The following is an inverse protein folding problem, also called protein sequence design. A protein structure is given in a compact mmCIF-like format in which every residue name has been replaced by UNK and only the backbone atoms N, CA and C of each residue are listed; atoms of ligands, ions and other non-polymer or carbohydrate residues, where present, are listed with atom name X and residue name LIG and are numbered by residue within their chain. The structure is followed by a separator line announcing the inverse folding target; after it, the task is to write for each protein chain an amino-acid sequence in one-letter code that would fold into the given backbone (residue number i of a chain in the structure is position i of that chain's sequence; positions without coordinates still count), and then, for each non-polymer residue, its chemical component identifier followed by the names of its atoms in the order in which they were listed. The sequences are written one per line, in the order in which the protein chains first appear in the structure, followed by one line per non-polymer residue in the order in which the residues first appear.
data_IF_345305932088
#
_entry.id   IF_345305932088
#
_cell.length_a   1.000
_cell.length_b   1.000
_cell.length_c   1.000
_cell.angle_alpha   90.00
_cell.angle_beta   90.00
_cell.angle_gamma   90.00
#
_symmetry.space_group_name_H-M   'P 1'
#
loop_
_entity.id
_entity.type
_entity.pdbx_description
1 polymer ?
#
# COMPACT_ATOMS: atom_id res chain seq x y z
N UNK A 1 -5.84 -4.87 -4.98
CA UNK A 1 -6.74 -4.87 -4.41
C UNK A 1 -6.55 -5.54 -3.11
N UNK A 2 -7.46 -5.54 -2.07
CA UNK A 2 -7.09 -6.51 -0.66
C UNK A 2 -8.10 -7.86 -0.98
N UNK A 3 -7.64 -8.65 -0.23
CA UNK A 3 -9.23 -10.43 0.32
C UNK A 3 -9.53 -9.54 1.44
N UNK A 4 -11.04 -9.40 1.61
CA UNK A 4 -11.61 -8.76 3.29
C UNK A 4 -11.69 -10.53 3.90
N UNK A 5 -11.63 -10.94 5.17
CA UNK A 5 -11.60 -11.77 6.06
C UNK A 5 -12.40 -11.02 6.80
N UNK A 6 -13.80 -11.82 6.93
CA UNK A 6 -15.02 -11.52 8.04
C UNK A 6 -15.48 -12.93 8.52
N UNK A 7 -16.49 -12.47 9.37
CA UNK A 7 -17.22 -13.55 10.05
C UNK A 7 -18.54 -13.24 8.74
N UNK A 8 -19.60 -14.30 8.57
CA UNK A 8 -20.90 -14.48 7.72
C UNK A 8 -22.21 -13.47 8.13
N UNK A 9 -22.04 -13.26 9.47
CA UNK A 9 -22.95 -12.26 9.77
C UNK A 9 -22.45 -11.30 9.79
N UNK A 10 -21.17 -10.54 10.28
CA UNK A 10 -20.73 -9.23 9.96
C UNK A 10 -20.67 -8.62 8.32
N UNK A 11 -20.69 -9.83 7.91
CA UNK A 11 -20.11 -9.43 6.38
C UNK A 11 -21.85 -9.15 5.72
N UNK A 12 -22.78 -9.74 6.15
CA UNK A 12 -24.54 -9.70 5.84
C UNK A 12 -24.91 -8.32 6.74
N UNK A 13 -24.32 -7.63 7.78
CA UNK A 13 -24.64 -6.87 8.51
C UNK A 13 -24.62 -5.25 7.79
N UNK A 14 -22.76 -5.41 7.34
CA UNK A 14 -22.24 -3.94 6.77
C UNK A 14 -23.19 -4.36 5.65
N UNK A 15 -23.11 -4.98 4.40
CA UNK A 15 -24.56 -4.98 3.23
C UNK A 15 -25.74 -4.48 3.78
N UNK A 16 -26.13 -4.85 4.67
CA UNK A 16 -27.40 -4.33 4.62
C UNK A 16 -28.13 -2.77 5.14
N UNK A 17 -26.37 -2.45 6.01
CA UNK A 17 -26.23 -0.99 6.38
C UNK A 17 -26.12 -0.12 5.21
N UNK A 18 -25.84 -0.87 4.49
CA UNK A 18 -25.31 0.50 3.38
C UNK A 18 -23.81 0.76 3.72
N UNK A 19 -23.63 2.22 2.53
CA UNK A 19 -22.60 3.24 2.70
C UNK A 19 -21.40 2.62 2.41
N UNK A 20 -20.54 3.01 3.18
CA UNK A 20 -18.51 2.88 2.78
C UNK A 20 -18.20 1.34 2.54
N UNK A 21 -18.30 0.37 3.82
CA UNK A 21 -18.29 -0.94 3.81
C UNK A 21 -19.18 -1.50 2.42
N UNK A 22 -20.59 -1.14 2.04
CA UNK A 22 -20.69 -1.80 1.09
C UNK A 22 -20.37 -1.74 -0.22
N UNK A 23 -19.79 -0.79 -0.45
CA UNK A 23 -19.59 -0.28 -1.62
C UNK A 23 -17.93 -0.84 -1.50
N UNK A 24 -17.25 -0.87 -0.31
CA UNK A 24 -15.57 -1.44 -0.69
C UNK A 24 -16.11 -3.14 -0.84
N UNK A 25 -17.16 -3.71 -0.42
CA UNK A 25 -17.79 -5.04 -0.61
C UNK A 25 -17.94 -5.18 -2.02
N UNK A 26 -18.98 -5.17 -2.59
CA UNK A 26 -19.07 -5.06 -3.99
C UNK A 26 -18.36 -4.99 -4.76
N UNK A 27 -16.96 -4.68 -4.37
CA UNK A 27 -16.10 -4.61 -5.54
C UNK A 27 -15.07 -5.51 -4.99
N UNK A 28 -15.02 -6.28 -4.49
CA UNK A 28 -14.09 -7.42 -3.99
C UNK A 28 -14.59 -8.19 -5.41
N UNK A 29 -13.14 -9.21 -5.21
CA UNK A 29 -13.35 -10.27 -6.15
C UNK A 29 -13.28 -11.40 -5.57
N UNK A 30 -12.40 -11.48 -4.08
CA UNK A 30 -12.92 -12.33 -3.09
C UNK A 30 -12.64 -11.78 -1.67
N UNK A 31 -13.99 -12.51 -1.35
CA UNK A 31 -13.98 -12.52 0.64
C UNK A 31 -14.19 -14.24 1.01
N UNK A 32 -13.40 -13.77 1.97
CA UNK A 32 -12.84 -15.04 3.12
C UNK A 32 -14.12 -14.76 4.25
N UNK A 33 -14.88 -15.73 4.32
CA UNK A 33 -15.95 -16.12 5.39
C UNK A 33 -15.11 -16.89 6.63
N UNK A 34 -14.73 -16.51 7.61
CA UNK A 34 -14.11 -16.80 8.89
C UNK A 34 -15.23 -17.17 10.14
N UNK A 35 -15.94 -17.87 10.37
CA UNK A 35 -17.08 -18.37 11.32
C UNK A 35 -16.32 -19.11 12.37
N UNK A 36 -17.01 -19.12 13.53
CA UNK A 36 -16.74 -19.96 14.65
C UNK A 36 -17.53 -21.15 14.47
N UNK A 37 -17.48 -22.45 13.46
CA UNK A 37 -18.34 -23.17 13.24
C UNK A 37 -17.59 -24.04 12.38
N UNK A 38 -18.08 -25.18 12.67
CA UNK A 38 -17.19 -26.42 11.73
C UNK A 38 -18.21 -26.96 10.23
N UNK A 39 -18.40 -25.63 9.67
CA UNK A 39 -19.06 -25.24 8.17
C UNK A 39 -18.04 -25.24 7.64
N UNK A 40 -18.29 -25.91 6.55
CA UNK A 40 -16.89 -25.57 5.58
C UNK A 40 -17.65 -25.32 4.08
N UNK A 41 -18.95 -25.04 4.33
CA UNK A 41 -19.46 -23.83 3.41
C UNK A 41 -20.51 -22.92 3.87
N UNK A 42 -20.51 -21.59 3.01
CA UNK A 42 -21.45 -20.44 3.60
C UNK A 42 -22.67 -20.60 3.59
N UNK A 43 -24.09 -19.81 3.78
CA UNK A 43 -25.15 -20.05 4.06
C UNK A 43 -25.91 -20.01 2.99
N UNK A 44 -26.17 -21.10 2.11
CA UNK A 44 -26.87 -21.00 0.58
C UNK A 44 -28.43 -20.00 1.01
N UNK A 45 -28.35 -20.32 1.85
CA UNK A 45 -30.19 -19.24 2.47
C UNK A 45 -30.25 -18.20 2.43
N UNK A 46 -28.80 -17.32 3.02
CA UNK A 46 -28.41 -15.96 2.78
C UNK A 46 -28.73 -15.23 1.62
N UNK A 47 -29.75 -14.50 1.74
CA UNK A 47 -30.22 -13.85 0.97
C UNK A 47 -28.75 -12.64 0.16
N UNK A 48 -27.98 -12.33 1.09
CA UNK A 48 -27.18 -11.16 1.50
C UNK A 48 -25.74 -11.76 0.26
N UNK A 49 -25.52 -12.89 0.66
CA UNK A 49 -24.41 -13.68 0.62
C UNK A 49 -24.71 -14.59 -1.34
N UNK A 50 -25.95 -14.71 -1.05
CA UNK A 50 -26.45 -15.44 -2.58
C UNK A 50 -26.43 -14.27 -3.34
N UNK A 51 -26.51 -12.81 -2.90
CA UNK A 51 -26.63 -11.68 -4.34
C UNK A 51 -25.14 -11.40 -4.53
N UNK A 52 -24.22 -11.47 -3.46
CA UNK A 52 -22.89 -11.14 -3.84
C UNK A 52 -22.41 -12.36 -4.68
N UNK A 53 -22.55 -13.13 -4.66
CA UNK A 53 -22.04 -14.46 -5.25
C UNK A 53 -22.54 -14.52 -6.53
N UNK A 54 -24.16 -13.67 -7.20
CA UNK A 54 -24.26 -13.79 -8.27
C UNK A 54 -23.60 -12.42 -8.93
N UNK A 55 -23.35 -11.46 -8.15
CA UNK A 55 -22.77 -10.12 -8.78
C UNK A 55 -21.31 -10.80 -8.76
N UNK A 56 -20.78 -12.18 -9.20
CA UNK A 56 -19.89 -12.49 -9.28
C UNK A 56 -18.38 -12.57 -8.22
N UNK A 57 -18.99 -12.02 -7.10
CA UNK A 57 -18.03 -12.35 -5.62
C UNK A 57 -17.80 -13.79 -5.46
N UNK A 58 -16.65 -14.05 -5.41
CA UNK A 58 -15.91 -15.40 -4.80
C UNK A 58 -16.37 -15.71 -3.37
N UNK A 59 -17.05 -16.44 -3.07
CA UNK A 59 -16.57 -16.21 -1.43
C UNK A 59 -16.73 -17.63 -1.13
N UNK A 60 -15.42 -17.57 -0.24
CA UNK A 60 -14.87 -18.96 0.13
C UNK A 60 -15.15 -19.14 2.11
N UNK A 61 -14.92 -20.08 2.80
CA UNK A 61 -14.85 -20.22 3.67
C UNK A 61 -13.70 -20.70 4.36
N UNK A 62 -12.65 -20.22 5.14
CA UNK A 62 -11.63 -20.64 6.04
C UNK A 62 -11.92 -20.68 7.47
N UNK A 63 -12.36 -21.39 8.03
CA UNK A 63 -12.41 -20.95 9.90
C UNK A 63 -11.40 -21.06 10.60
N UNK A 64 -10.54 -21.90 9.83
CA UNK A 64 -8.80 -22.95 10.38
C UNK A 64 -8.18 -21.03 10.77
N UNK A 65 -8.29 -20.25 9.62
CA UNK A 65 -7.56 -18.90 10.10
C UNK A 65 -8.02 -18.46 10.73
N UNK A 66 -9.09 -18.35 11.11
CA UNK A 66 -9.80 -17.09 12.46
C UNK A 66 -8.95 -18.14 13.34
N UNK A 67 -9.32 -19.34 13.64
CA UNK A 67 -8.33 -19.89 15.15
C UNK A 67 -6.65 -20.14 15.00
N UNK A 68 -6.47 -20.13 13.63
CA UNK A 68 -4.88 -20.12 13.60
C UNK A 68 -4.49 -18.28 14.07
N UNK A 69 -4.95 -16.94 13.89
CA UNK A 69 -4.59 -15.95 13.81
C UNK A 69 -5.00 -15.92 15.83
N UNK A 70 -6.26 -16.61 16.51
CA UNK A 70 -6.33 -16.74 17.85
C UNK A 70 -5.00 -17.42 18.58
N UNK A 71 -4.50 -18.05 17.78
CA UNK A 71 -3.48 -18.94 18.33
C UNK A 71 -2.04 -18.23 18.23
N UNK A 72 -1.43 -17.45 16.83
CA UNK A 72 -0.51 -16.59 16.91
C UNK A 72 -1.28 -15.41 15.95
N UNK A 73 -0.99 -14.45 16.35
CA UNK A 73 -1.02 -13.10 15.72
C UNK A 73 -0.42 -13.04 14.87
N UNK A 74 0.18 -13.84 14.20
CA UNK A 74 1.70 -13.49 13.33
C UNK A 74 0.81 -13.99 12.50
N UNK A 75 -0.02 -14.81 12.30
CA UNK A 75 -0.95 -15.64 11.19
C UNK A 75 -1.39 -14.67 9.92
N UNK A 76 -1.23 -13.45 10.74
CA UNK A 76 -2.19 -12.09 9.94
C UNK A 76 -0.81 -11.56 8.72
N UNK A 77 0.51 -12.32 8.54
CA UNK A 77 1.31 -12.02 8.05
C UNK A 77 1.19 -13.01 6.58
N UNK A 78 0.35 -14.15 6.39
CA UNK A 78 0.49 -15.12 5.79
C UNK A 78 0.06 -14.79 4.29
N UNK A 79 -0.63 -13.71 4.44
CA UNK A 79 -1.94 -13.37 2.83
C UNK A 79 -1.36 -12.26 2.53
N UNK A 80 -1.83 -11.76 1.70
CA UNK A 80 -1.76 -10.96 0.36
C UNK A 80 -2.66 -9.87 0.37
N UNK A 81 -2.02 -8.65 1.22
CA UNK A 81 -2.82 -7.32 1.32
C UNK A 81 -4.16 -8.05 2.06
N UNK A 82 -4.20 -8.35 2.77
CA UNK A 82 -5.40 -8.68 4.05
C UNK A 82 -6.13 -7.46 4.38
N UNK A 83 -7.37 -7.79 4.44
CA UNK A 83 -8.30 -6.85 5.18
C UNK A 83 -8.78 -7.79 6.21
N UNK A 84 -8.98 -7.72 7.83
CA UNK A 84 -9.67 -8.32 8.72
C UNK A 84 -10.68 -7.68 9.21
N UNK A 85 -11.86 -8.08 9.32
CA UNK A 85 -12.91 -7.75 10.40
C UNK A 85 -13.42 -9.02 11.38
N UNK A 86 -12.90 -9.32 12.66
CA UNK A 86 -12.86 -10.26 13.01
C UNK A 86 -13.70 -10.14 14.51
N UNK A 87 -13.66 -10.97 14.84
CA UNK A 87 -14.49 -10.80 16.55
C UNK A 87 -13.48 -11.07 17.41
N UNK A 88 -12.50 -9.19 17.79
CA UNK A 88 -11.66 -9.18 19.00
C UNK A 88 -11.98 -7.85 19.45
N UNK A 89 -11.76 -7.54 20.73
CA UNK A 89 -11.96 -5.80 20.98
C UNK A 89 -11.31 -5.04 20.33
N UNK A 90 -11.68 -3.61 20.26
CA UNK A 90 -11.23 -2.74 19.42
C UNK A 90 -9.63 -2.39 19.97
N UNK A 91 -9.16 -2.84 20.91
CA UNK A 91 -7.95 -2.82 21.86
C UNK A 91 -6.78 -3.39 20.87
N UNK A 92 -7.15 -4.89 21.12
CA UNK A 92 -6.60 -5.74 20.33
C UNK A 92 -7.00 -5.95 18.59
N UNK A 93 -7.58 -5.38 18.15
CA UNK A 93 -7.43 -4.78 16.54
C UNK A 93 -6.45 -3.90 16.47
N UNK A 94 -6.38 -2.86 17.22
CA UNK A 94 -5.93 -1.72 17.03
C UNK A 94 -4.20 -2.01 17.37
N UNK A 95 -4.06 -2.85 18.15
CA UNK A 95 -2.90 -3.72 18.20
C UNK A 95 -2.20 -4.29 17.07
N UNK A 96 -3.37 -5.14 16.68
CA UNK A 96 -2.54 -6.16 15.64
C UNK A 96 -2.63 -5.49 14.67
N UNK A 97 -3.19 -4.07 14.24
CA UNK A 97 -3.24 -3.55 13.16
C UNK A 97 -1.67 -2.27 12.92
N UNK A 98 -1.42 -2.19 14.16
CA UNK A 98 -0.22 -1.59 14.56
C UNK A 98 0.96 -2.32 14.25
N UNK A 99 1.25 -3.65 15.37
CA UNK A 99 2.17 -4.41 15.08
C UNK A 99 2.43 -4.98 13.56
N UNK A 100 1.77 -5.28 12.72
CA UNK A 100 1.97 -6.11 11.77
C UNK A 100 1.58 -5.31 10.37
N UNK A 101 0.80 -4.07 10.40
CA UNK A 101 0.67 -2.73 9.54
C UNK A 101 -0.26 -3.79 8.67
N UNK A 102 -1.14 -3.81 9.11
CA UNK A 102 -2.97 -4.65 7.92
C UNK A 102 -3.74 -3.75 8.78
N UNK A 103 -4.57 -3.77 7.78
CA UNK A 103 -6.03 -3.49 8.42
C UNK A 103 -6.41 -4.53 8.96
N UNK A 104 -6.62 -4.57 10.22
CA UNK A 104 -7.55 -5.60 11.25
C UNK A 104 -8.74 -4.91 12.31
N UNK A 105 -9.78 -5.25 12.37
CA UNK A 105 -11.04 -3.97 12.50
C UNK A 105 -11.71 -5.11 13.52
N UNK A 106 -12.65 -4.78 14.38
CA UNK A 106 -13.31 -5.84 15.28
C UNK A 106 -14.98 -5.82 14.53
N UNK A 107 -15.87 -6.54 14.86
CA UNK A 107 -16.94 -7.22 14.07
C UNK A 107 -17.09 -6.16 14.60
N UNK A 108 -17.84 -5.20 16.30
CA UNK A 108 -18.43 -4.32 17.16
C UNK A 108 -17.91 -3.26 16.61
N UNK A 109 -18.97 -2.73 16.39
CA UNK A 109 -18.62 -0.85 15.80
C UNK A 109 -17.91 -0.65 14.72
N UNK A 110 -18.15 -1.56 13.46
CA UNK A 110 -16.56 -1.45 12.34
C UNK A 110 -16.53 -0.07 12.57
N UNK A 111 -15.32 0.63 12.20
CA UNK A 111 -15.05 2.06 11.86
C UNK A 111 -15.25 2.14 10.16
N UNK A 112 -15.11 3.29 9.53
CA UNK A 112 -15.33 3.36 8.62
C UNK A 112 -13.73 3.16 8.03
N UNK A 113 -13.29 2.36 7.05
CA UNK A 113 -11.71 2.77 6.91
C UNK A 113 -11.51 3.82 6.15
N UNK A 114 -10.02 3.94 6.58
CA UNK A 114 -9.28 4.83 5.97
C UNK A 114 -9.25 4.79 4.29
N UNK A 115 -9.00 3.82 3.84
CA UNK A 115 -8.76 3.39 2.96
C UNK A 115 -9.67 3.85 1.57
N UNK A 116 -10.98 4.03 2.28
CA UNK A 116 -11.97 4.80 1.55
C UNK A 116 -12.40 6.48 1.29
N UNK A 117 -11.10 6.87 2.09
CA UNK A 117 -11.16 8.24 1.50
C UNK A 117 -10.62 8.88 0.47
N UNK A 118 -11.27 9.70 0.31
CA UNK A 118 -10.74 10.23 -1.28
C UNK A 118 -9.33 10.67 -1.21
N UNK A 119 -8.61 10.36 -2.27
CA UNK A 119 -7.29 10.70 -2.55
C UNK A 119 -6.69 12.08 -2.50
N UNK A 120 -5.71 12.52 -2.44
CA UNK A 120 -5.19 13.97 -3.00
C UNK A 120 -4.00 14.32 -4.14
N UNK A 121 -4.02 15.46 -4.46
CA UNK A 121 -3.03 16.11 -4.98
C UNK A 121 -2.07 16.93 -4.77
N UNK A 122 -0.79 16.76 -4.73
CA UNK A 122 -0.25 18.36 -4.36
C UNK A 122 0.61 18.31 -6.34
N UNK A 123 -0.20 19.69 -6.61
CA UNK A 123 0.42 20.46 -7.99
C UNK A 123 2.19 20.97 -7.41
N UNK A 124 2.81 20.73 -7.71
CA UNK A 124 4.56 21.33 -7.67
C UNK A 124 4.47 22.63 -8.33
N UNK A 125 3.86 22.96 -9.01
CA UNK A 125 3.69 24.61 -9.81
C UNK A 125 2.98 25.11 -9.02
N UNK A 126 2.20 25.25 -8.14
CA UNK A 126 1.29 26.04 -7.28
C UNK A 126 2.11 26.57 -6.14
N UNK A 127 3.34 27.59 -6.42
CA UNK A 127 3.87 27.93 -5.18
C UNK A 127 2.72 28.77 -4.16
N UNK A 128 1.94 29.12 -4.00
CA UNK A 128 0.81 29.59 -3.08
C UNK A 128 0.66 28.62 -1.83
N UNK A 129 1.18 27.32 -1.63
CA UNK A 129 0.70 25.89 -1.04
C UNK A 129 2.20 25.75 -0.80
N UNK A 130 2.63 25.20 0.67
CA UNK A 130 3.74 24.24 0.98
C UNK A 130 4.06 23.23 0.01
N UNK A 131 5.39 22.69 -0.48
CA UNK A 131 5.46 21.84 -1.17
C UNK A 131 7.03 21.04 -0.79
N UNK A 132 6.40 20.23 -0.26
CA UNK A 132 7.32 19.02 0.06
C UNK A 132 6.80 17.52 0.28
N UNK A 133 7.37 16.57 0.40
CA UNK A 133 7.13 15.00 0.69
C UNK A 133 6.22 15.64 2.57
N UNK A 134 6.80 15.88 3.10
CA UNK A 134 6.49 15.67 4.37
C UNK A 134 4.92 16.56 4.12
N UNK A 135 4.57 17.31 3.70
CA UNK A 135 3.28 17.78 3.69
C UNK A 135 2.45 17.09 3.18
N UNK A 136 2.99 16.24 1.98
CA UNK A 136 1.82 15.73 0.91
C UNK A 136 1.75 14.46 1.78
N UNK A 137 2.89 13.95 2.09
CA UNK A 137 2.43 12.34 2.80
C UNK A 137 1.81 12.31 4.37
N UNK A 138 1.44 13.49 5.19
CA UNK A 138 1.27 13.72 6.30
C UNK A 138 -0.46 13.34 6.26
N UNK A 139 -1.39 13.36 5.57
CA UNK A 139 -2.57 12.87 5.28
C UNK A 139 -2.58 11.33 5.57
N UNK A 140 -1.63 10.43 5.26
CA UNK A 140 -1.49 9.14 5.50
C UNK A 140 -2.08 8.73 7.03
N UNK A 141 -3.18 8.08 6.88
CA UNK A 141 -3.64 7.25 8.20
C UNK A 141 -3.86 5.87 8.51
N UNK A 142 -3.89 5.27 6.95
CA UNK A 142 -3.82 3.23 7.33
C UNK A 142 -2.12 3.57 7.87
N UNK A 143 -2.41 1.92 8.23
CA UNK A 143 -1.07 1.40 8.48
C UNK A 143 -0.77 0.44 7.50
N UNK A 144 0.40 0.31 7.38
CA UNK A 144 0.88 -0.86 5.93
C UNK A 144 2.12 -1.56 6.46
N UNK A 145 2.84 -2.76 5.98
CA UNK A 145 3.83 -3.16 6.12
C UNK A 145 4.90 -3.35 5.53
N UNK A 146 4.60 -2.61 4.11
CA UNK A 146 5.50 -2.78 2.83
C UNK A 146 5.65 -1.45 2.18
N UNK A 147 6.66 -1.03 1.86
CA UNK A 147 6.40 0.06 0.79
C UNK A 147 7.75 -0.49 -0.78
N UNK A 148 7.40 -0.04 -1.44
CA UNK A 148 7.57 0.13 -3.01
C UNK A 148 8.26 1.05 -3.57
N UNK A 149 8.96 1.18 -3.82
CA UNK A 149 9.47 3.37 -4.47
C UNK A 149 9.86 2.45 -5.81
N UNK A 150 9.34 2.70 -7.14
CA UNK A 150 9.82 2.23 -8.60
C UNK A 150 9.59 3.82 -9.22
N UNK A 151 10.99 4.09 -9.41
CA UNK A 151 11.28 4.64 -10.38
C UNK A 151 13.09 4.49 -11.27
N UNK A 152 12.78 4.42 -12.75
CA UNK A 152 13.73 3.86 -13.41
C UNK A 152 14.68 4.97 -13.08
N UNK A 153 14.72 6.42 -12.84
CA UNK A 153 15.74 7.28 -12.92
C UNK A 153 15.99 7.76 -12.01
N UNK A 154 15.69 7.03 -10.69
CA UNK A 154 15.76 7.17 -8.84
C UNK A 154 17.22 7.79 -9.00
N UNK A 155 18.15 7.24 -9.32
CA UNK A 155 19.61 7.20 -8.81
C UNK A 155 20.47 8.14 -10.27
N UNK A 156 19.81 8.44 -11.10
CA UNK A 156 20.21 9.47 -12.17
C UNK A 156 20.84 10.83 -11.97
N UNK A 157 21.61 11.15 -12.74
CA UNK A 157 21.57 12.72 -12.69
C UNK A 157 21.34 13.37 -13.92
N UNK A 158 21.10 12.63 -14.83
CA UNK A 158 20.30 13.34 -15.83
C UNK A 158 19.73 14.51 -15.66
N UNK A 159 19.45 15.64 -16.70
CA UNK A 159 19.11 16.85 -16.34
C UNK A 159 18.94 17.57 -15.47
N UNK A 160 20.38 17.74 -14.54
CA UNK A 160 20.67 18.86 -13.67
C UNK A 160 20.08 18.61 -12.24
N UNK A 161 19.68 17.06 -12.43
CA UNK A 161 19.72 16.61 -11.34
C UNK A 161 20.74 15.89 -10.05
N UNK A 162 20.47 15.50 -9.27
CA UNK A 162 22.14 15.08 -8.29
C UNK A 162 21.83 13.31 -7.64
N UNK A 163 22.72 13.10 -7.21
CA UNK A 163 22.54 11.73 -6.19
C UNK A 163 22.00 12.59 -4.83
N UNK A 164 22.31 13.39 -4.57
CA UNK A 164 22.10 13.96 -3.53
C UNK A 164 20.49 14.17 -3.67
N UNK A 165 20.15 14.96 -4.43
CA UNK A 165 18.65 15.19 -4.63
C UNK A 165 18.16 13.73 -4.52
N UNK A 166 18.26 12.76 -4.88
CA UNK A 166 17.92 11.51 -5.14
C UNK A 166 17.75 11.12 -3.19
N UNK A 167 18.57 11.30 -2.86
CA UNK A 167 19.15 10.73 -1.08
C UNK A 167 18.27 11.61 -0.58
N UNK A 168 18.29 13.05 -0.92
CA UNK A 168 17.40 13.77 -0.23
C UNK A 168 15.89 13.33 -0.19
N UNK A 169 15.30 13.21 -1.24
CA UNK A 169 13.79 12.47 -1.66
C UNK A 169 13.49 11.59 -0.93
N UNK A 170 14.62 10.21 -0.84
CA UNK A 170 13.81 9.13 -0.07
C UNK A 170 14.45 8.94 0.60
N UNK A 171 15.30 10.12 1.56
CA UNK A 171 15.59 10.18 3.45
C UNK A 171 14.01 10.97 3.35
N UNK A 172 13.43 12.32 2.95
CA UNK A 172 12.31 12.56 3.32
C UNK A 172 10.99 11.54 2.86
N UNK A 173 10.77 10.69 2.44
CA UNK A 173 9.64 9.85 1.77
C UNK A 173 9.85 8.61 3.12
N UNK A 174 11.11 8.41 3.09
CA UNK A 174 11.05 7.37 4.49
C UNK A 174 11.09 8.03 5.77
N UNK A 175 11.31 8.88 5.89
CA UNK A 175 10.74 9.42 7.13
C UNK A 175 9.46 9.81 7.56
N UNK A 176 9.18 10.28 6.67
CA UNK A 176 7.13 10.02 6.65
C UNK A 176 6.24 8.69 6.51
N UNK A 177 6.64 7.88 5.57
CA UNK A 177 5.99 6.96 5.44
C UNK A 177 6.67 5.70 6.38
N UNK A 178 7.51 5.58 7.25
CA UNK A 178 8.39 4.94 7.91
C UNK A 178 7.11 4.80 9.17
N UNK A 179 6.52 3.86 9.95
CA UNK A 179 6.51 3.80 11.30
C UNK A 179 6.90 4.14 12.48
N UNK A 180 6.43 4.93 13.23
CA UNK A 180 7.46 5.26 14.63
C UNK A 180 7.22 3.91 15.66
N UNK A 181 6.15 3.64 15.65
CA UNK A 181 5.83 2.12 16.38
C UNK A 181 6.69 1.27 15.75
N UNK A 182 7.20 0.34 16.55
CA UNK A 182 7.66 -0.93 16.51
C UNK A 182 6.70 -1.70 15.62
N UNK A 183 7.72 -2.61 14.47
CA UNK A 183 6.17 -3.31 13.33
C UNK A 183 7.15 -4.89 13.50
N UNK A 184 6.40 -5.69 13.49
CA UNK A 184 7.24 -7.00 13.61
C UNK A 184 8.19 -7.22 12.33
N UNK A 185 7.33 -6.80 10.84
CA UNK A 185 8.67 -6.91 10.13
C UNK A 185 7.96 -5.69 9.22
N UNK A 186 8.47 -5.00 8.76
CA UNK A 186 8.50 -3.70 7.19
C UNK A 186 9.56 -3.77 6.06
N UNK A 187 9.08 -3.84 4.93
CA UNK A 187 10.35 -4.11 3.87
C UNK A 187 9.75 -2.64 3.35
N UNK A 188 10.71 -2.31 2.61
CA UNK A 188 11.25 -1.15 1.30
C UNK A 188 12.04 -1.53 0.13
N UNK A 189 11.42 -1.44 -0.86
CA UNK A 189 12.15 -2.08 -2.11
C UNK A 189 11.91 -0.84 -2.92
N UNK A 190 13.34 -0.53 -3.48
CA UNK A 190 13.16 0.65 -4.39
C UNK A 190 13.60 -0.38 -5.69
N UNK A 191 12.69 -0.12 -6.57
CA UNK A 191 13.37 -1.10 -8.50
C UNK A 191 13.51 0.56 -8.86
N UNK A 192 14.60 0.41 -10.08
CA UNK A 192 15.35 1.40 -10.65
C UNK A 192 16.15 0.28 -11.83
N UNK A 193 16.67 1.49 -13.07
CA UNK A 193 17.34 1.08 -13.76
C UNK A 193 18.77 1.14 -13.88
N UNK A 194 19.66 -0.04 -13.35
CA UNK A 194 21.32 0.19 -12.93
C UNK A 194 21.75 0.76 -13.98
N UNK A 195 21.08 1.36 -15.44
CA UNK A 195 22.09 1.34 -16.57
C UNK A 195 22.07 2.58 -16.62
N UNK A 196 20.47 3.66 -16.06
CA UNK A 196 20.70 4.68 -15.51
C UNK A 196 21.11 5.52 -14.24
N UNK A 197 21.97 4.47 -13.77
CA UNK A 197 22.44 5.03 -12.19
C UNK A 197 23.79 5.79 -12.57
N UNK A 198 23.83 6.77 -11.61
CA UNK A 198 25.62 7.43 -11.75
C UNK A 198 26.16 6.63 -10.73
N UNK A 199 26.28 5.55 -10.22
CA UNK A 199 27.18 4.50 -9.58
C UNK A 199 26.75 3.01 -9.85
N UNK A 200 27.66 2.12 -9.25
CA UNK A 200 27.57 0.89 -9.62
C UNK A 200 26.42 0.77 -8.07
N UNK A 201 26.29 -0.58 -8.10
CA UNK A 201 24.60 -0.95 -6.91
C UNK A 201 25.47 -1.27 -5.65
N UNK A 202 26.79 -1.62 -5.81
CA UNK A 202 27.02 -1.38 -4.15
C UNK A 202 28.29 -0.05 -3.84
N UNK A 203 28.01 0.60 -4.43
CA UNK A 203 27.85 2.23 -4.43
C UNK A 203 26.94 2.97 -3.60
N UNK A 204 25.58 2.29 -4.29
CA UNK A 204 24.49 2.96 -4.20
C UNK A 204 23.77 1.86 -2.92
N UNK A 205 24.52 0.60 -2.90
CA UNK A 205 23.84 0.20 -1.23
C UNK A 205 24.27 0.82 -0.43
N UNK A 206 26.05 1.29 -0.45
CA UNK A 206 26.37 1.75 0.64
C UNK A 206 25.75 2.98 1.09
N UNK A 207 25.26 4.02 0.21
CA UNK A 207 24.60 5.44 -0.20
C UNK A 207 23.60 5.47 0.92
N UNK A 208 22.32 4.22 0.39
CA UNK A 208 21.15 3.86 0.84
C UNK A 208 21.49 3.45 2.07
N UNK A 209 22.51 2.66 2.71
CA UNK A 209 22.81 1.85 3.75
C UNK A 209 23.26 3.24 4.97
N UNK A 210 23.76 4.66 4.56
CA UNK A 210 24.05 5.85 5.02
C UNK A 210 22.60 6.38 5.66
N UNK A 211 21.48 6.09 4.75
CA UNK A 211 20.30 7.03 4.60
C UNK A 211 19.68 6.05 5.98
N UNK A 212 19.27 4.93 5.42
CA UNK A 212 18.98 3.34 7.02
C UNK A 212 19.21 3.87 8.23
N UNK A 213 20.67 4.38 8.08
CA UNK A 213 20.94 4.71 9.74
C UNK A 213 20.90 6.04 10.46
N UNK A 214 19.81 7.04 9.60
CA UNK A 214 19.84 8.34 9.72
C UNK A 214 18.65 8.49 9.93
N UNK A 215 17.76 7.44 9.91
CA UNK A 215 16.22 6.90 9.95
C UNK A 215 15.83 6.86 11.69
N UNK A 216 16.17 7.66 12.49
CA UNK A 216 16.44 7.10 13.97
C UNK A 216 14.99 7.27 14.70
N UNK A 217 14.58 6.49 15.44
CA UNK A 217 13.08 6.83 15.69
C UNK A 217 12.18 5.98 15.43
N UNK A 218 12.25 5.39 14.07
CA UNK A 218 11.37 4.43 13.63
C UNK A 218 11.20 2.97 13.47
N UNK A 219 10.05 1.88 12.80
CA UNK A 219 10.47 0.97 13.25
C UNK A 219 12.07 0.22 12.33
N UNK A 220 12.37 -0.98 13.25
CA UNK A 220 13.12 -1.64 12.45
C UNK A 220 12.87 -2.02 10.92
N UNK A 221 13.06 -1.92 9.92
CA UNK A 221 12.62 -2.23 8.72
C UNK A 221 13.98 -2.80 7.58
N UNK A 222 14.11 -3.99 6.99
CA UNK A 222 14.34 -4.17 5.48
C UNK A 222 14.80 -3.51 4.64
N UNK A 223 15.53 -3.19 3.62
CA UNK A 223 15.77 -2.18 2.42
C UNK A 223 16.44 -3.03 1.36
N UNK A 224 15.69 -3.65 0.02
CA UNK A 224 16.40 -4.04 -1.10
C UNK A 224 16.83 -2.58 -2.04
N UNK A 225 17.28 -3.34 -2.67
CA UNK A 225 17.53 -2.33 -3.79
C UNK A 225 17.50 -3.62 -5.09
N UNK A 226 16.30 -3.47 -5.91
CA UNK A 226 16.11 -3.79 -7.37
C UNK A 226 16.12 -3.42 -8.58
N UNK A 227 17.59 -3.90 -8.84
CA UNK A 227 17.96 -3.42 -10.34
C UNK A 227 17.02 -4.23 -11.53
N UNK A 228 16.26 -3.30 -12.36
CA UNK A 228 15.59 -3.86 -13.55
C UNK A 228 16.95 -3.42 -14.97
N UNK A 229 17.19 -4.47 -15.74
CA UNK A 229 17.77 -4.21 -16.98
C UNK A 229 16.50 -3.60 -18.35
N UNK A 230 16.58 -2.61 -18.46
CA UNK A 230 15.72 -2.05 -19.77
C UNK A 230 15.96 -2.70 -20.96
N UNK A 231 16.73 -3.60 -20.84
CA UNK A 231 16.66 -4.34 -22.35
C UNK A 231 15.81 -5.88 -22.13
N UNK A 232 15.35 -5.66 -20.94
CA UNK A 232 14.23 -7.26 -20.64
C UNK A 232 13.03 -6.88 -20.70
N UNK A 233 12.82 -5.98 -20.74
CA UNK A 233 11.48 -5.20 -20.31
C UNK A 233 10.73 -4.24 -21.77
N UNK A 234 9.65 -4.05 -22.14
CA UNK A 234 9.07 -3.58 -23.52
C UNK A 234 8.80 -2.20 -22.56
N UNK A 235 9.71 -1.33 -21.76
CA UNK A 235 9.73 -0.28 -20.99
C UNK A 235 9.50 1.09 -21.82
N UNK A 236 9.54 1.24 -23.25
CA UNK A 236 9.27 2.13 -23.88
C UNK A 236 7.46 2.63 -23.57
N UNK A 237 6.59 1.84 -23.20
CA UNK A 237 5.37 2.15 -22.65
C UNK A 237 4.57 2.64 -21.47
N UNK A 238 5.62 2.19 -20.19
CA UNK A 238 5.27 2.70 -19.06
C UNK A 238 6.37 3.79 -18.57
N UNK A 239 5.70 5.05 -18.61
CA UNK A 239 7.03 5.97 -17.53
C UNK A 239 6.58 5.55 -15.88
N UNK A 240 6.51 4.56 -15.29
CA UNK A 240 6.02 4.42 -14.50
C UNK A 240 6.43 4.53 -13.02
N UNK A 241 5.80 5.24 -12.15
CA UNK A 241 7.19 6.44 -10.86
C UNK A 241 6.04 6.22 -9.85
N UNK A 242 5.70 5.47 -9.14
CA UNK A 242 4.95 5.25 -8.51
C UNK A 242 5.89 4.28 -6.85
N UNK A 243 5.11 5.53 -5.88
CA UNK A 243 5.30 4.56 -4.15
C UNK A 243 4.01 3.94 -4.27
N UNK A 244 4.37 2.40 -3.94
CA UNK A 244 3.12 1.94 -3.84
C UNK A 244 3.80 1.15 -2.55
N UNK A 245 2.47 0.63 -1.58
CA UNK A 245 2.00 -0.24 -0.33
C UNK A 245 0.83 -1.02 -0.60
N UNK A 246 0.78 -1.56 0.30
CA UNK A 246 -0.44 -3.15 0.56
C UNK A 246 -2.12 -2.24 0.47
N UNK A 247 -1.96 -0.86 0.58
CA UNK A 247 -3.15 -0.84 0.80
C UNK A 247 -3.03 0.81 -0.04
N UNK A 248 -2.05 1.52 -0.55
CA UNK A 248 -1.85 2.81 -1.27
C UNK A 248 -1.37 2.90 -2.52
N UNK A 249 -1.29 4.01 -3.32
CA UNK A 249 -0.38 4.15 -4.38
C UNK A 249 -0.07 5.62 -3.89
N UNK A 250 1.03 6.31 -4.92
CA UNK A 250 1.34 7.76 -4.77
C UNK A 250 2.01 7.45 -6.34
N UNK A 251 1.32 8.41 -7.33
CA UNK A 251 1.48 8.52 -9.05
C UNK A 251 2.87 9.58 -8.60
N UNK A 252 3.66 9.89 -9.06
CA UNK A 252 4.70 11.04 -9.39
C UNK A 252 4.92 11.08 -10.79
N UNK A 253 4.22 11.86 -11.66
CA UNK A 253 3.63 11.82 -13.07
C UNK A 253 4.81 11.97 -13.67
N UNK A 254 5.60 12.41 -13.24
CA UNK A 254 7.22 12.40 -13.96
C UNK A 254 8.25 12.14 -13.24
N UNK A 255 8.72 12.34 -11.78
CA UNK A 255 9.75 11.85 -11.12
C UNK A 255 9.33 11.70 -9.72
N UNK A 256 9.86 10.58 -9.30
CA UNK A 256 10.09 10.59 -7.53
C UNK A 256 10.63 11.92 -6.61
N UNK A 257 11.44 11.86 -7.20
CA UNK A 257 13.06 13.24 -6.87
C UNK A 257 12.43 14.45 -7.36
N UNK A 258 11.06 14.73 -6.94
CA UNK A 258 10.75 16.06 -6.74
C UNK A 258 10.93 17.44 -6.08
N UNK A 259 11.70 17.20 -5.46
CA UNK A 259 12.47 18.61 -4.71
C UNK A 259 14.01 18.06 -4.77
N UNK A 260 14.67 18.86 -4.96
CA UNK A 260 15.46 19.30 -4.28
C UNK A 260 16.16 19.44 -2.59
N UNK A 261 17.22 19.52 -2.62
CA UNK A 261 18.22 19.76 -1.18
C UNK A 261 17.67 20.98 -0.36
N UNK A 262 17.95 21.88 -1.82
CA UNK A 262 17.62 22.81 -0.65
C UNK A 262 15.88 23.85 -0.82
N UNK A 263 15.21 22.05 -1.10
CA UNK A 263 13.96 22.11 -0.85
C UNK A 263 12.90 23.19 -2.42
N UNK A 264 13.89 23.38 -2.51
CA UNK A 264 12.95 23.94 -4.32
C UNK A 264 12.73 22.88 -5.32
N UNK A 265 11.64 23.44 -5.53
CA UNK A 265 10.77 21.95 -7.00
C UNK A 265 12.07 21.80 -8.08
N UNK A 266 12.24 20.37 -7.96
CA UNK A 266 13.19 20.06 -9.63
C UNK A 266 12.40 19.79 -10.78
N UNK A 267 10.84 19.03 -10.85
CA UNK A 267 10.13 19.36 -11.85
C UNK A 267 8.58 19.99 -11.29
N UNK A 268 8.12 20.73 -12.33
CA UNK A 268 6.93 20.62 -12.29
C UNK A 268 6.13 19.62 -12.68
N UNK A 269 5.09 18.97 -11.95
CA UNK A 269 4.28 17.51 -12.06
C UNK A 269 3.04 18.16 -10.69
N UNK A 270 2.40 16.57 -10.94
CA UNK A 270 1.23 16.26 -10.50
C UNK A 270 1.67 15.28 -9.72
N UNK A 271 1.75 14.98 -8.36
CA UNK A 271 1.76 13.78 -7.57
C UNK A 271 0.47 13.73 -6.93
N UNK A 272 0.00 12.47 -7.00
CA UNK A 272 -1.34 12.01 -6.93
C UNK A 272 -1.50 10.90 -6.05
N UNK A 273 -1.50 11.01 -4.81
CA UNK A 273 -2.11 9.84 -3.73
C UNK A 273 -3.66 9.50 -3.78
N UNK A 274 -3.76 7.75 -3.96
CA UNK A 274 -4.66 7.79 -3.91
C UNK A 274 -4.37 5.86 -3.14
N UNK A 275 -5.74 5.64 -1.91
CA UNK A 275 -6.18 4.56 -1.19
C UNK A 275 -6.25 3.37 -2.60
N UNK A 276 -5.67 2.20 -2.33
CA UNK A 276 -6.25 1.31 -3.95
C UNK A 276 -7.90 1.20 -3.75
N UNK A 277 -8.72 2.07 -2.84
CA UNK A 277 -10.37 1.48 -3.07
C UNK A 277 -10.77 3.19 -3.41
N UNK A 278 -10.43 4.05 -3.28
CA UNK A 278 -10.53 5.27 -3.62
C UNK A 278 -11.16 5.29 -5.11
N UNK A 279 -12.31 6.42 -5.53
CA UNK A 279 -13.06 6.15 -6.58
C UNK A 279 -12.03 6.10 -8.13
N UNK A 280 -10.61 7.30 -7.17
CA UNK A 280 -9.75 7.55 -8.52
C UNK A 280 -8.74 6.37 -9.04
N UNK A 281 -8.80 5.61 -8.59
CA UNK A 281 -7.91 3.92 -9.04
C UNK A 281 -9.18 3.67 -9.84
N UNK A 282 -10.57 3.76 -9.77
CA UNK A 282 -11.38 3.35 -10.90
C UNK A 282 -11.61 3.47 -11.72
N UNK A 283 -11.14 5.14 -12.23
CA UNK A 283 -10.49 5.44 -13.48
C UNK A 283 -9.52 5.31 -14.15
N UNK A 284 -8.61 5.44 -13.37
CA UNK A 284 -7.19 4.53 -13.66
C UNK A 284 -7.09 3.41 -14.25
N UNK A 285 -7.64 2.44 -13.45
CA UNK A 285 -7.77 1.20 -14.32
C UNK A 285 -8.82 0.85 -15.55
N UNK A 286 -9.17 2.18 -15.42
CA UNK A 286 -10.17 2.30 -17.34
C UNK A 286 -9.66 2.38 -18.29
N UNK A 287 -7.86 3.49 -18.10
CA UNK A 287 -7.16 3.90 -19.27
C UNK A 287 -5.99 3.33 -18.79
N UNK A 288 -5.33 2.68 -17.92
CA UNK A 288 -4.30 2.32 -17.80
C UNK A 288 -4.40 0.56 -17.29
N UNK A 289 -4.16 0.02 -18.26
CA UNK A 289 -3.55 -1.55 -17.82
C UNK A 289 -2.46 -1.67 -16.77
N UNK A 290 -2.29 -1.43 -15.46
CA UNK A 290 -1.24 -2.10 -14.76
C UNK A 290 -1.48 -3.55 -15.16
N UNK A 291 -0.41 -3.95 -15.87
CA UNK A 291 -0.28 -4.85 -15.70
C UNK A 291 0.89 -5.56 -15.09
N UNK A 292 1.67 -4.31 -14.49
CA UNK A 292 2.55 -4.65 -13.12
C UNK A 292 2.18 -4.66 -12.44
N UNK A 293 1.55 -6.28 -12.32
CA UNK A 293 0.48 -6.96 -11.11
C UNK A 293 1.39 -7.01 -10.05
N UNK A 294 1.16 -6.50 -9.07
CA UNK A 294 1.24 -7.43 -7.31
C UNK A 294 2.10 -8.47 -7.26
N UNK A 295 1.27 -9.50 -8.58
CA UNK A 295 2.16 -11.22 -8.16
C UNK A 295 3.62 -10.56 -8.63
N UNK A 296 3.99 -9.80 -9.72
CA UNK A 296 5.87 -9.65 -9.66
C UNK A 296 6.43 -8.79 -8.97
N UNK A 297 5.96 -8.72 -8.04
CA UNK A 297 6.97 -7.81 -7.01
C UNK A 297 6.91 -8.43 -5.63
N UNK A 298 6.07 -9.63 -5.64
CA UNK A 298 5.97 -10.45 -4.49
C UNK A 298 6.79 -11.75 -4.90
N UNK A 299 7.28 -11.84 -6.27
CA UNK A 299 7.98 -13.32 -6.33
C UNK A 299 9.23 -12.94 -6.60
#
# INVERSE_FOLDING_TARGET
MFTLYTTEDKLTELCLEGGTWYDIIRNQKNIIVCNDSDEEEWDESNSVLMNLHRAEIEIEVDNELAEDIKKDTQNVLELVNPAYILDYSEHEATEISKKYGVIFLPTQNTPEPAIAETGWTLDTSDDSKEQSWDFFLSGIKTKYNSLVIIDRYFFSSENGESLEDSKFNLRSILNNLLPKEQMHKFTVSIIFDITKADKEMRELATEVNKIKKTLVGHTSFDMELISIDSNCYNYDKTHDRFIVSNYFVIDAAHKIKAFRTDKTVLTEQNIHFNYLYSEGIREHDKSSKPEVSQERILK
#
